data_IF_642838010725
#
_entry.id   IF_642838010725
#
_cell.length_a   1.000
_cell.length_b   1.000
_cell.length_c   1.000
_cell.angle_alpha   90.00
_cell.angle_beta   90.00
_cell.angle_gamma   90.00
#
_symmetry.space_group_name_H-M   'P 1'
#
loop_
_entity.id
_entity.type
_entity.pdbx_description
1 polymer ?
#
# COMPACT_ATOMS: atom_id res chain seq x y z
N UNK A 1 -12.73 -5.56 41.27
CA UNK A 1 -13.08 -4.12 41.59
C UNK A 1 -11.79 -3.82 42.55
N UNK A 2 -11.63 -2.26 42.50
CA UNK A 2 -10.97 -1.07 43.23
C UNK A 2 -9.68 -1.16 43.52
N UNK A 3 -9.26 -0.23 43.49
CA UNK A 3 -7.55 0.59 43.55
C UNK A 3 -6.24 0.11 43.32
N UNK A 4 -5.46 1.15 43.35
CA UNK A 4 -5.26 2.31 43.84
C UNK A 4 -4.41 3.10 42.68
N UNK A 5 -4.88 4.38 42.20
CA UNK A 5 -3.60 5.23 42.99
C UNK A 5 -2.18 5.15 42.25
N UNK A 6 -1.91 6.05 40.97
CA UNK A 6 0.25 5.98 40.66
C UNK A 6 0.53 7.20 39.86
N UNK A 7 0.80 8.19 40.09
CA UNK A 7 1.08 8.86 39.44
C UNK A 7 2.42 8.40 38.77
N UNK A 8 2.67 7.67 37.48
CA UNK A 8 3.89 6.89 36.88
C UNK A 8 4.01 8.00 36.01
N UNK A 9 4.42 8.96 35.61
CA UNK A 9 6.24 9.71 35.71
C UNK A 9 5.59 8.94 33.72
N UNK A 10 6.03 10.30 33.01
CA UNK A 10 6.06 10.25 31.59
C UNK A 10 7.43 9.79 31.53
N UNK A 11 8.25 9.40 32.07
CA UNK A 11 9.86 9.13 32.03
C UNK A 11 10.47 7.76 31.43
N UNK A 12 9.31 6.59 31.74
CA UNK A 12 9.55 5.38 30.93
C UNK A 12 9.35 5.36 29.14
N UNK A 13 9.14 6.19 28.65
CA UNK A 13 9.00 6.64 27.10
C UNK A 13 10.96 6.73 26.49
N UNK A 14 11.73 6.92 27.61
CA UNK A 14 13.42 5.98 26.68
C UNK A 14 13.10 4.70 27.09
N UNK A 15 12.16 4.99 25.21
CA UNK A 15 12.47 3.46 24.60
C UNK A 15 13.40 3.50 24.50
N UNK A 16 13.93 2.32 25.20
CA UNK A 16 15.62 1.87 24.86
C UNK A 16 15.68 1.66 23.64
N UNK A 17 16.16 2.17 22.84
CA UNK A 17 16.57 2.12 21.51
C UNK A 17 17.09 0.82 20.95
N UNK A 18 16.81 -0.13 21.44
CA UNK A 18 16.85 -1.81 21.03
C UNK A 18 17.00 -1.37 19.63
N UNK A 19 18.56 -0.83 18.99
CA UNK A 19 18.54 -0.53 17.55
C UNK A 19 18.29 -1.96 17.10
N UNK A 20 16.99 -1.63 16.11
CA UNK A 20 16.21 -3.44 15.45
C UNK A 20 17.93 -4.08 14.55
N UNK A 21 18.34 -4.80 14.85
CA UNK A 21 18.99 -5.39 13.71
C UNK A 21 18.47 -5.36 12.56
N UNK A 22 19.13 -4.47 11.78
CA UNK A 22 17.87 -4.10 10.26
C UNK A 22 18.33 -5.35 9.41
N UNK A 23 17.71 -6.88 9.65
CA UNK A 23 18.15 -7.59 8.69
C UNK A 23 18.12 -7.17 7.44
N UNK A 24 19.33 -7.17 6.92
CA UNK A 24 19.68 -6.26 5.44
C UNK A 24 19.83 -7.48 4.55
N UNK A 25 18.30 -7.87 3.41
CA UNK A 25 18.64 -8.74 3.07
C UNK A 25 20.37 -7.92 1.72
N UNK A 26 20.95 -9.02 1.80
CA UNK A 26 22.39 -8.77 0.69
C UNK A 26 22.27 -8.40 -0.23
N UNK A 27 20.73 -9.05 -1.03
CA UNK A 27 20.44 -8.89 -2.52
C UNK A 27 19.07 -7.82 -2.60
N UNK A 28 18.91 -6.34 -2.39
CA UNK A 28 17.86 -6.18 -2.58
C UNK A 28 18.14 -4.48 -2.95
N UNK A 29 16.57 -4.17 -4.08
CA UNK A 29 17.02 -3.03 -4.47
C UNK A 29 16.99 -1.73 -3.16
N UNK A 30 17.72 -0.75 -4.51
CA UNK A 30 18.24 0.33 -3.32
C UNK A 30 16.67 1.12 -2.61
N UNK A 31 16.97 1.82 -2.05
CA UNK A 31 15.99 2.87 -2.08
C UNK A 31 15.08 3.66 -2.67
N UNK A 32 16.84 4.55 -3.04
CA UNK A 32 15.57 5.23 -4.81
C UNK A 32 15.61 4.34 -5.83
N UNK A 33 15.59 3.69 -6.04
CA UNK A 33 15.03 2.68 -7.39
C UNK A 33 13.45 1.85 -6.60
N UNK A 34 13.83 1.54 -5.50
CA UNK A 34 12.59 1.13 -4.51
C UNK A 34 11.49 2.57 -5.14
N UNK A 35 11.57 4.04 -4.87
CA UNK A 35 10.59 4.83 -4.54
C UNK A 35 10.11 5.07 -6.39
N UNK A 36 11.01 5.12 -7.33
CA UNK A 36 10.91 5.19 -8.85
C UNK A 36 9.90 4.36 -8.81
N UNK A 37 10.39 3.05 -9.17
CA UNK A 37 9.50 1.89 -9.28
C UNK A 37 8.21 1.56 -8.31
N UNK A 38 7.59 2.45 -7.11
CA UNK A 38 6.82 2.45 -6.93
C UNK A 38 5.79 3.89 -7.72
N UNK A 39 6.66 4.70 -7.75
CA UNK A 39 5.64 5.98 -8.67
C UNK A 39 5.64 5.61 -9.75
N UNK A 40 6.25 4.48 -10.51
CA UNK A 40 5.70 4.55 -11.74
C UNK A 40 4.78 3.66 -11.63
N UNK A 41 4.53 2.46 -11.03
CA UNK A 41 3.33 1.40 -10.68
C UNK A 41 1.79 2.20 -10.54
N UNK A 42 1.97 3.41 -9.73
CA UNK A 42 1.09 4.38 -9.29
C UNK A 42 0.16 4.99 -10.45
N UNK A 43 1.44 5.76 -11.44
CA UNK A 43 1.19 6.47 -12.39
C UNK A 43 0.38 5.51 -13.53
N UNK A 44 -0.91 5.39 -12.80
CA UNK A 44 -1.74 4.43 -13.75
C UNK A 44 -2.83 5.77 -14.95
N UNK A 45 -4.42 4.42 -15.40
CA UNK A 45 -5.26 5.42 -15.73
C UNK A 45 -5.82 6.23 -14.90
N UNK A 46 -6.01 6.07 -13.52
CA UNK A 46 -6.33 7.15 -12.63
C UNK A 46 -5.54 8.23 -12.66
N UNK A 47 -4.82 8.76 -13.00
CA UNK A 47 -3.69 9.82 -12.95
C UNK A 47 -4.38 10.52 -14.36
N UNK A 48 -4.54 9.94 -15.35
CA UNK A 48 -5.01 10.82 -16.70
C UNK A 48 -6.78 11.24 -16.41
N UNK A 49 -7.43 10.53 -15.62
CA UNK A 49 -8.62 10.82 -15.45
C UNK A 49 -9.65 11.81 -14.01
N UNK A 50 -7.91 11.63 -13.13
CA UNK A 50 -8.31 13.30 -12.03
C UNK A 50 -7.92 14.16 -12.55
N UNK A 51 -7.46 14.91 -14.20
CA UNK A 51 -7.74 16.47 -13.87
C UNK A 51 -8.80 16.46 -14.32
N UNK A 52 -10.09 15.99 -15.14
CA UNK A 52 -11.14 15.80 -15.49
C UNK A 52 -12.14 15.87 -14.38
N UNK A 53 -11.91 15.30 -13.14
CA UNK A 53 -12.65 14.58 -12.30
C UNK A 53 -12.63 16.05 -11.39
N UNK A 54 -11.28 17.26 -11.40
CA UNK A 54 -11.26 18.00 -9.98
C UNK A 54 -11.79 19.25 -11.05
N UNK A 55 -11.90 19.45 -12.60
CA UNK A 55 -12.38 20.23 -12.99
C UNK A 55 -14.35 20.12 -12.52
N UNK A 56 -14.59 19.16 -12.25
CA UNK A 56 -16.17 18.41 -12.77
C UNK A 56 -16.43 18.67 -11.42
N UNK A 57 -15.83 18.43 -9.88
CA UNK A 57 -15.70 18.85 -8.75
C UNK A 57 -15.48 20.66 -8.47
N UNK A 58 -14.55 21.13 -8.98
CA UNK A 58 -13.98 22.53 -8.60
C UNK A 58 -12.79 22.50 -8.08
N UNK A 59 -12.17 23.53 -7.96
CA UNK A 59 -10.62 23.24 -7.97
C UNK A 59 -10.61 23.48 -6.20
N UNK A 60 -11.03 24.35 -5.64
CA UNK A 60 -11.17 24.03 -4.34
C UNK A 60 -11.34 23.02 -3.62
N UNK A 61 -12.55 22.52 -3.76
CA UNK A 61 -12.97 20.92 -3.05
C UNK A 61 -12.25 19.85 -3.44
N UNK A 62 -11.64 20.12 -4.60
CA UNK A 62 -10.85 18.93 -5.41
C UNK A 62 -9.30 18.66 -4.94
N UNK A 63 -8.54 19.51 -4.66
CA UNK A 63 -7.20 19.68 -4.33
C UNK A 63 -7.57 19.34 -2.43
N UNK A 64 -8.44 19.66 -2.04
CA UNK A 64 -8.54 19.03 -0.41
C UNK A 64 -8.58 17.71 -0.15
N UNK A 65 -9.43 17.03 -1.57
CA UNK A 65 -9.61 15.39 -1.13
C UNK A 65 -8.60 14.53 -1.97
N UNK A 66 -7.46 15.78 -3.10
CA UNK A 66 -6.23 15.11 -3.15
C UNK A 66 -5.25 14.79 -2.20
N UNK A 67 -5.14 15.98 -1.16
CA UNK A 67 -4.22 15.85 -0.08
C UNK A 67 -4.95 15.18 1.08
N UNK A 68 -6.48 15.04 1.45
CA UNK A 68 -6.08 14.13 2.67
C UNK A 68 -6.33 12.73 1.85
N UNK A 69 -6.29 12.60 0.67
CA UNK A 69 -6.17 10.79 0.04
C UNK A 69 -4.76 10.77 -0.20
N UNK A 70 -3.78 11.57 -0.22
CA UNK A 70 -2.20 11.43 0.35
C UNK A 70 -1.90 11.28 1.22
N UNK A 71 -2.89 11.70 2.17
CA UNK A 71 -2.20 11.93 3.84
C UNK A 71 -2.44 10.17 4.36
N UNK A 72 -3.74 9.55 3.81
CA UNK A 72 -4.29 8.46 4.10
C UNK A 72 -3.71 7.50 3.70
N UNK A 73 -3.03 7.67 2.31
CA UNK A 73 -2.99 6.39 1.53
C UNK A 73 -1.26 6.17 2.07
N UNK A 74 -0.38 7.61 2.26
CA UNK A 74 0.68 7.35 3.04
C UNK A 74 0.95 7.27 4.18
N UNK A 75 -0.20 7.33 5.86
CA UNK A 75 -0.26 6.51 6.18
C UNK A 75 -0.47 5.26 6.73
N UNK A 76 -1.41 4.37 5.45
CA UNK A 76 -1.75 3.24 5.56
C UNK A 76 -0.29 2.24 4.57
N UNK A 77 0.68 2.77 3.78
CA UNK A 77 1.35 2.65 3.44
C UNK A 77 2.54 1.92 4.22
N UNK A 78 3.43 3.32 5.02
CA UNK A 78 4.02 3.54 6.05
C UNK A 78 3.61 2.05 7.04
N UNK A 79 2.12 2.05 7.56
CA UNK A 79 2.02 1.13 8.10
C UNK A 79 1.84 -0.37 7.72
N UNK A 80 1.71 -0.43 6.64
CA UNK A 80 1.80 -2.07 5.51
C UNK A 80 3.80 -2.29 5.35
N UNK A 81 4.39 -1.30 5.80
CA UNK A 81 6.12 -1.74 5.11
C UNK A 81 6.44 -2.20 7.11
N UNK A 82 5.59 -1.26 7.81
CA UNK A 82 6.17 -2.24 8.95
C UNK A 82 5.83 -3.22 9.77
N UNK A 83 4.65 -3.69 9.25
CA UNK A 83 3.76 -4.43 9.62
C UNK A 83 4.82 -5.64 8.43
N UNK A 84 5.13 -5.55 7.14
CA UNK A 84 5.81 -6.67 6.47
C UNK A 84 7.24 -6.78 7.29
N UNK A 85 8.16 -5.49 7.75
CA UNK A 85 9.21 -5.94 8.32
C UNK A 85 9.16 -6.36 9.46
N UNK A 86 8.03 -6.55 10.46
CA UNK A 86 7.78 -7.18 11.65
C UNK A 86 7.56 -9.04 10.88
N UNK A 87 6.63 -9.16 9.86
CA UNK A 87 6.63 -10.76 9.89
C UNK A 87 7.75 -11.23 8.98
N UNK A 88 9.01 -10.52 8.33
CA UNK A 88 9.98 -11.40 8.68
C UNK A 88 10.87 -11.72 9.55
N UNK A 89 10.78 -10.76 10.70
CA UNK A 89 11.53 -10.82 11.53
C UNK A 89 10.44 -11.97 13.15
N UNK A 90 9.46 -12.75 12.44
CA UNK A 90 8.86 -13.82 13.06
C UNK A 90 9.25 -14.86 12.03
N UNK A 91 8.74 -14.65 11.05
CA UNK A 91 8.74 -15.82 10.32
C UNK A 91 10.37 -16.03 9.75
N UNK A 92 11.44 -16.96 9.67
CA UNK A 92 12.54 -16.70 8.67
C UNK A 92 12.36 -17.41 7.30
N UNK A 93 11.10 -18.45 7.23
CA UNK A 93 10.54 -18.77 5.92
C UNK A 93 10.12 -17.18 4.85
N UNK A 94 10.25 -16.26 5.30
CA UNK A 94 9.73 -15.18 4.37
C UNK A 94 10.92 -14.30 4.00
N UNK A 95 12.21 -15.02 4.54
CA UNK A 95 13.39 -13.95 4.04
C UNK A 95 14.06 -14.32 2.89
N UNK A 96 14.02 -15.40 1.94
CA UNK A 96 14.56 -16.00 0.61
C UNK A 96 13.96 -15.33 -0.46
N UNK A 97 12.97 -15.89 -0.57
CA UNK A 97 11.87 -14.84 -1.72
C UNK A 97 10.47 -15.30 -1.67
N UNK A 98 9.56 -13.93 -1.76
CA UNK A 98 8.14 -14.56 -1.47
C UNK A 98 7.26 -13.56 -2.86
N UNK A 99 7.18 -14.58 -4.05
CA UNK A 99 6.43 -13.69 -4.99
C UNK A 99 5.40 -13.37 -4.58
N UNK A 100 4.54 -13.33 -3.72
CA UNK A 100 3.06 -12.60 -3.33
C UNK A 100 2.74 -12.45 -1.75
N UNK A 101 3.34 -11.67 -1.32
CA UNK A 101 3.78 -10.95 -0.71
C UNK A 101 2.56 -10.53 0.81
N UNK A 102 1.63 -10.00 -0.36
CA UNK A 102 0.20 -9.07 0.31
C UNK A 102 -0.94 -10.15 0.62
N UNK A 103 -1.00 -10.66 -0.41
CA UNK A 103 -1.71 -12.42 -0.10
C UNK A 103 -1.26 -13.01 0.85
N UNK A 104 -0.03 -13.37 1.61
CA UNK A 104 0.57 -14.10 2.59
C UNK A 104 0.43 -13.14 4.01
N UNK A 105 0.79 -12.15 4.06
CA UNK A 105 0.48 -11.25 4.80
C UNK A 105 -0.85 -11.15 5.69
N UNK A 106 -2.11 -11.03 4.84
CA UNK A 106 -3.52 -11.42 5.00
C UNK A 106 -4.01 -12.53 5.35
N UNK A 107 -2.96 -13.75 5.00
CA UNK A 107 -3.21 -15.07 5.53
C UNK A 107 -2.96 -15.50 6.74
N UNK A 108 -1.65 -14.51 7.54
CA UNK A 108 -1.27 -14.96 8.87
C UNK A 108 -1.64 -13.74 9.53
N UNK A 109 -2.56 -12.86 9.05
CA UNK A 109 -3.49 -12.04 9.95
C UNK A 109 -4.72 -12.45 10.85
N UNK A 110 -5.33 -12.83 9.44
CA UNK A 110 -6.73 -12.65 9.34
C UNK A 110 -7.27 -14.28 9.13
N UNK A 111 -6.50 -15.04 8.73
CA UNK A 111 -6.51 -16.17 7.73
C UNK A 111 -7.06 -16.74 6.24
N UNK A 112 -7.39 -17.92 6.14
CA UNK A 112 -7.59 -18.03 4.80
C UNK A 112 -8.20 -17.27 4.06
N UNK A 113 -9.99 -17.04 4.42
CA UNK A 113 -10.53 -15.81 3.99
C UNK A 113 -10.08 -14.50 3.64
N UNK A 114 -9.15 -13.97 4.58
CA UNK A 114 -8.71 -12.93 3.73
C UNK A 114 -7.27 -13.24 3.19
N UNK A 115 -7.08 -14.19 2.50
CA UNK A 115 -6.14 -14.41 1.50
C UNK A 115 -6.98 -14.51 0.12
N UNK A 116 -8.09 -14.72 -0.03
CA UNK A 116 -9.18 -15.45 -0.89
C UNK A 116 -8.92 -14.33 -1.42
N UNK A 117 -9.62 -13.11 -0.37
CA UNK A 117 -10.18 -11.54 -0.38
C UNK A 117 -9.11 -10.90 -1.32
N UNK A 118 -7.71 -10.83 -1.19
CA UNK A 118 -6.62 -10.36 -1.69
C UNK A 118 -6.53 -10.96 -2.82
N UNK A 119 -6.25 -12.04 -2.80
CA UNK A 119 -6.07 -12.76 -4.27
C UNK A 119 -7.70 -12.73 -5.10
N UNK A 120 -9.13 -12.52 -4.96
CA UNK A 120 -9.94 -11.95 -5.72
C UNK A 120 -9.94 -10.35 -6.08
N UNK A 121 -8.91 -9.28 -5.55
CA UNK A 121 -8.91 -8.04 -5.42
C UNK A 121 -7.80 -8.17 -6.64
N UNK A 122 -6.99 -8.82 -6.94
CA UNK A 122 -5.72 -8.70 -7.69
C UNK A 122 -6.46 -9.35 -8.99
N UNK A 123 -7.36 -10.18 -9.02
CA UNK A 123 -7.70 -10.92 -10.25
C UNK A 123 -9.18 -10.16 -11.13
N UNK A 124 -9.53 -8.82 -10.21
CA UNK A 124 -10.31 -8.15 -10.40
C UNK A 124 -9.86 -6.97 -11.33
N UNK A 125 -8.71 -6.57 -10.66
CA UNK A 125 -7.82 -5.51 -11.25
C UNK A 125 -7.15 -5.65 -13.28
N UNK A 126 -6.65 -7.43 -12.60
CA UNK A 126 -6.74 -7.89 -14.55
C UNK A 126 -8.19 -7.88 -15.48
N UNK A 127 -8.96 -8.06 -14.92
CA UNK A 127 -10.12 -7.79 -15.84
C UNK A 127 -10.62 -6.21 -15.99
N UNK A 128 -10.30 -5.59 -14.82
CA UNK A 128 -10.58 -4.22 -15.48
C UNK A 128 -9.56 -3.83 -16.19
N UNK A 129 -8.25 -3.81 -16.23
CA UNK A 129 -7.31 -3.86 -17.85
C UNK A 129 -7.66 -4.28 -18.67
N UNK A 130 -8.60 -5.81 -18.91
CA UNK A 130 -8.97 -6.02 -20.14
C UNK A 130 -9.62 -5.17 -20.72
N UNK A 131 -10.99 -4.82 -19.66
CA UNK A 131 -11.98 -4.02 -20.14
C UNK A 131 -11.66 -2.57 -20.82
N UNK A 132 -10.59 -2.30 -20.03
CA UNK A 132 -9.93 -1.01 -20.79
C UNK A 132 -9.17 -1.10 -21.86
N UNK A 133 -8.64 -1.86 -22.04
CA UNK A 133 -8.09 -2.17 -23.77
C UNK A 133 -8.97 -2.56 -24.09
N UNK A 134 -9.98 -3.61 -24.13
CA UNK A 134 -11.47 -3.56 -25.24
C UNK A 134 -12.00 -2.68 -25.69
N UNK A 135 -12.19 -1.54 -24.76
CA UNK A 135 -12.93 -0.39 -25.03
C UNK A 135 -12.17 1.03 -25.67
N UNK A 136 -10.77 0.91 -25.75
CA UNK A 136 -9.59 1.66 -26.35
C UNK A 136 -9.91 1.12 -27.50
N UNK A 137 -10.04 -0.15 -28.07
CA UNK A 137 -9.90 -0.72 -29.09
C UNK A 137 -11.07 -0.57 -29.92
N UNK A 138 -12.55 -0.37 -29.08
CA UNK A 138 -13.64 -0.58 -29.83
C UNK A 138 -13.86 0.99 -29.96
N UNK A 139 -13.48 1.96 -29.20
CA UNK A 139 -13.18 3.42 -29.21
C UNK A 139 -12.39 3.64 -30.74
N UNK A 140 -11.14 3.39 -31.00
CA UNK A 140 -9.99 3.63 -32.03
C UNK A 140 -10.70 3.72 -33.09
N UNK A 141 -11.39 3.26 -33.85
CA UNK A 141 -12.55 3.46 -34.89
C UNK A 141 -13.12 5.07 -35.58
N UNK A 142 -13.79 5.01 -33.71
CA UNK A 142 -14.37 6.70 -34.02
C UNK A 142 -13.76 7.95 -33.99
N UNK A 143 -12.57 7.74 -33.23
CA UNK A 143 -11.81 9.16 -33.45
C UNK A 143 -10.77 8.85 -34.49
N UNK A 144 -11.03 8.15 -35.82
CA UNK A 144 -10.18 8.25 -36.35
C UNK A 144 -10.66 8.85 -38.10
N UNK A 145 -12.11 9.17 -38.27
CA UNK A 145 -12.74 9.76 -38.93
C UNK A 145 -13.15 11.57 -38.70
#
# INVERSE_FOLDING_TARGET
>A
MVFARGRLSITDFTMEEAKPEKHRNTKGISWPMAAIFIVGEMMGAGMIAMPIAMVNAGLVPGVVIIVLAAVFTGYTGIQLGENWALMQKRWPEYKEHCRRPYPEMAYRAIGPKAKQAAIGAVISSILAAIFIIVGAIHDAPTCAQ
#
